data_IF_546899859618
#
_entry.id   IF_546899859618
#
_cell.length_a   1.000
_cell.length_b   1.000
_cell.length_c   1.000
_cell.angle_alpha   90.00
_cell.angle_beta   90.00
_cell.angle_gamma   90.00
#
_symmetry.space_group_name_H-M   'P 1'
#
loop_
_entity.id
_entity.type
_entity.pdbx_description
1 polymer ?
#
# COMPACT_ATOMS: atom_id res chain seq x y z
N UNK A 1 -47.87 13.06 30.14
CA UNK A 1 -46.97 13.35 29.33
C UNK A 1 -47.69 14.02 27.66
N UNK A 2 -47.38 15.54 27.88
CA UNK A 2 -48.34 16.18 26.50
C UNK A 2 -47.64 15.96 25.15
N UNK A 3 -48.18 15.84 24.09
CA UNK A 3 -47.89 15.65 22.82
C UNK A 3 -46.56 16.41 22.44
N UNK A 4 -46.34 17.51 23.26
CA UNK A 4 -45.14 18.69 23.29
C UNK A 4 -44.04 17.98 23.58
N UNK A 5 -44.29 17.34 24.82
CA UNK A 5 -42.86 16.39 25.96
C UNK A 5 -42.64 15.06 24.76
N UNK A 6 -43.67 14.53 23.97
CA UNK A 6 -43.13 13.56 22.93
C UNK A 6 -42.78 14.33 21.66
N UNK A 7 -42.68 15.25 21.54
CA UNK A 7 -42.12 15.97 20.61
C UNK A 7 -40.80 16.46 20.69
N UNK A 8 -40.60 16.88 21.85
CA UNK A 8 -39.13 17.34 22.50
C UNK A 8 -38.34 16.13 22.05
N UNK A 9 -39.09 15.05 23.12
CA UNK A 9 -37.65 13.86 23.29
C UNK A 9 -37.80 13.08 22.19
N UNK A 10 -38.28 12.85 21.18
CA UNK A 10 -38.18 12.49 19.56
C UNK A 10 -37.28 13.84 18.91
N UNK A 11 -36.96 15.00 18.91
CA UNK A 11 -36.32 15.31 18.43
C UNK A 11 -34.93 15.64 18.96
N UNK A 12 -34.96 15.66 20.35
CA UNK A 12 -33.64 15.64 21.61
C UNK A 12 -32.86 14.12 20.53
N UNK A 13 -33.68 12.75 20.81
CA UNK A 13 -33.25 11.45 19.89
C UNK A 13 -32.30 11.65 18.41
N UNK A 14 -32.94 12.66 17.70
CA UNK A 14 -32.23 12.78 16.42
C UNK A 14 -31.19 13.51 16.30
N UNK A 15 -30.98 14.48 17.35
CA UNK A 15 -30.23 15.47 17.48
C UNK A 15 -28.56 14.78 17.86
N UNK A 16 -29.29 14.22 19.30
CA UNK A 16 -28.16 12.89 19.46
C UNK A 16 -27.21 11.68 18.93
N UNK A 17 -28.38 11.37 17.50
CA UNK A 17 -27.95 10.38 16.69
C UNK A 17 -27.66 11.02 15.56
N UNK A 18 -27.21 12.25 15.15
CA UNK A 18 -26.62 12.87 14.14
C UNK A 18 -25.18 13.51 15.17
N UNK A 19 -25.18 13.86 16.33
CA UNK A 19 -24.03 13.95 16.77
C UNK A 19 -22.88 12.92 16.63
N UNK A 20 -23.68 11.50 17.19
CA UNK A 20 -23.36 10.21 17.13
C UNK A 20 -22.16 9.68 16.09
N UNK A 21 -23.30 9.93 14.82
CA UNK A 21 -22.94 9.94 13.32
C UNK A 21 -21.76 10.80 13.17
N UNK A 22 -21.80 12.13 13.50
CA UNK A 22 -20.95 13.20 13.31
C UNK A 22 -19.69 12.69 13.87
N UNK A 23 -19.37 12.12 15.06
CA UNK A 23 -18.26 11.92 15.96
C UNK A 23 -17.66 10.78 14.99
N UNK A 24 -18.93 10.06 14.90
CA UNK A 24 -18.01 8.88 13.93
C UNK A 24 -17.32 9.08 12.96
N UNK A 25 -17.83 9.90 11.73
CA UNK A 25 -17.39 10.50 10.66
C UNK A 25 -16.11 10.83 10.62
N UNK A 26 -15.95 11.55 11.85
CA UNK A 26 -14.80 12.37 12.30
C UNK A 26 -13.73 11.38 12.55
N UNK A 27 -13.98 10.73 13.30
CA UNK A 27 -12.89 9.71 14.00
C UNK A 27 -12.35 8.72 13.09
N UNK A 28 -13.12 8.61 11.96
CA UNK A 28 -13.19 7.39 10.80
C UNK A 28 -12.33 8.29 9.61
N UNK A 29 -12.18 10.09 9.46
CA UNK A 29 -11.67 11.40 9.00
C UNK A 29 -10.43 11.76 9.62
N UNK A 30 -10.23 11.84 10.92
CA UNK A 30 -8.91 12.00 11.58
C UNK A 30 -7.95 10.96 11.89
N UNK A 31 -7.94 9.73 11.53
CA UNK A 31 -6.59 8.84 11.28
C UNK A 31 -5.95 9.63 9.79
N UNK A 32 -4.81 10.37 10.46
CA UNK A 32 -4.06 10.53 9.22
C UNK A 32 -4.52 11.60 8.04
N UNK A 33 -4.31 12.75 8.52
CA UNK A 33 -3.43 13.90 7.36
C UNK A 33 -1.76 12.79 7.31
N UNK A 34 -2.09 11.64 7.15
CA UNK A 34 -0.74 11.03 6.68
C UNK A 34 0.10 11.60 5.59
N UNK A 35 1.12 12.40 6.34
CA UNK A 35 2.11 12.90 5.37
C UNK A 35 2.45 12.07 4.46
N UNK A 36 1.99 12.08 3.15
CA UNK A 36 2.67 11.05 2.18
C UNK A 36 4.01 11.68 1.37
N UNK A 37 5.03 11.22 1.90
CA UNK A 37 6.13 11.32 0.45
C UNK A 37 6.72 10.70 -0.78
N UNK A 38 6.97 11.52 -1.89
CA UNK A 38 7.37 10.46 -2.92
C UNK A 38 8.15 10.16 -3.25
N UNK A 39 8.66 8.68 -3.42
CA UNK A 39 10.06 7.69 -3.01
C UNK A 39 10.23 7.56 -4.91
N UNK A 40 11.37 8.06 -5.42
CA UNK A 40 11.09 7.16 -6.73
C UNK A 40 12.14 5.89 -6.12
N UNK A 41 11.53 5.04 -6.76
CA UNK A 41 11.59 3.74 -6.46
C UNK A 41 12.96 3.61 -8.29
N UNK A 42 12.60 3.25 -9.07
CA UNK A 42 13.50 3.31 -10.70
C UNK A 42 13.61 5.01 -10.78
N UNK A 43 14.11 4.75 -12.14
CA UNK A 43 13.92 6.32 -13.04
C UNK A 43 12.39 6.55 -13.55
N UNK A 44 11.82 5.43 -14.00
CA UNK A 44 10.52 5.83 -14.62
C UNK A 44 9.48 5.03 -13.30
N UNK A 45 9.47 4.94 -12.44
CA UNK A 45 8.74 4.40 -11.64
C UNK A 45 8.68 5.18 -10.13
N UNK A 46 7.81 5.96 -9.72
CA UNK A 46 7.24 6.87 -8.41
C UNK A 46 6.32 6.36 -7.93
N UNK A 47 6.46 6.00 -6.07
CA UNK A 47 5.22 6.26 -5.56
C UNK A 47 5.11 7.10 -4.40
N UNK A 48 3.74 7.19 -3.88
CA UNK A 48 3.87 7.72 -2.57
C UNK A 48 3.77 6.75 -1.02
N UNK A 49 4.64 7.10 -0.58
CA UNK A 49 4.52 6.54 0.87
C UNK A 49 4.43 7.25 1.99
N UNK A 50 4.08 6.57 3.55
CA UNK A 50 3.66 7.65 4.50
C UNK A 50 5.15 8.06 4.75
N UNK A 51 5.15 9.07 5.12
CA UNK A 51 6.38 9.68 5.95
C UNK A 51 6.49 8.82 7.03
N UNK A 52 8.01 8.55 7.01
CA UNK A 52 8.49 7.63 8.11
C UNK A 52 10.30 8.13 8.58
N UNK A 53 10.48 8.20 9.56
CA UNK A 53 11.85 8.21 9.95
C UNK A 53 12.96 7.41 10.06
N UNK A 54 12.25 6.05 9.65
CA UNK A 54 12.23 4.74 10.26
C UNK A 54 12.52 3.88 8.30
N UNK A 55 12.78 4.52 7.29
CA UNK A 55 12.90 4.16 5.84
C UNK A 55 13.94 3.64 5.63
N UNK A 56 14.43 2.67 5.16
CA UNK A 56 15.97 2.72 4.74
C UNK A 56 15.54 2.14 3.31
N UNK A 57 16.66 2.18 2.55
CA UNK A 57 17.03 1.98 1.28
C UNK A 57 18.39 1.22 1.34
N UNK A 58 18.19 -0.17 0.75
CA UNK A 58 19.71 -1.26 0.46
C UNK A 58 19.63 -1.73 -0.89
N UNK A 59 20.77 -1.23 -1.47
CA UNK A 59 20.98 -1.64 -3.33
C UNK A 59 21.20 -3.15 -2.53
N UNK A 60 20.65 -4.06 -3.39
CA UNK A 60 21.17 -5.35 -3.11
C UNK A 60 21.99 -6.04 -4.40
N UNK A 61 21.83 -5.27 -5.45
CA UNK A 61 22.73 -5.61 -6.63
C UNK A 61 22.60 -3.72 -7.61
N UNK A 62 23.28 -3.55 -8.58
CA UNK A 62 23.24 -2.68 -9.65
C UNK A 62 22.20 -2.58 -10.07
N UNK A 63 21.14 -3.45 -10.36
CA UNK A 63 19.75 -3.79 -10.86
C UNK A 63 18.73 -4.14 -10.01
N UNK A 64 18.94 -4.11 -8.84
CA UNK A 64 18.17 -4.25 -7.10
C UNK A 64 18.43 -3.76 -6.51
N UNK A 65 17.01 -2.83 -5.95
CA UNK A 65 17.10 -2.27 -4.28
C UNK A 65 16.12 -2.84 -3.62
N UNK A 66 16.02 -2.58 -2.12
CA UNK A 66 14.97 -2.93 -1.55
C UNK A 66 14.74 -1.62 -0.82
N UNK A 67 13.18 -0.59 -0.53
CA UNK A 67 13.43 0.35 0.46
C UNK A 67 12.22 -0.77 1.45
N UNK A 68 12.66 -0.15 2.83
CA UNK A 68 12.27 -0.55 3.80
C UNK A 68 11.29 0.17 4.53
N UNK A 69 10.13 0.49 5.18
CA UNK A 69 10.08 1.24 6.33
C UNK A 69 9.56 0.43 7.22
N UNK A 70 9.89 0.28 8.32
CA UNK A 70 9.64 -0.35 9.30
C UNK A 70 8.75 0.11 10.27
N UNK A 71 8.77 1.22 10.41
CA UNK A 71 7.58 2.10 11.05
C UNK A 71 6.06 1.66 10.65
N UNK A 72 5.65 1.95 9.04
CA UNK A 72 4.40 1.62 8.50
C UNK A 72 4.19 0.04 7.88
N UNK A 73 5.30 -0.58 8.17
CA UNK A 73 5.46 -1.81 7.60
C UNK A 73 5.42 -2.00 6.31
N UNK A 74 6.15 -1.19 5.05
CA UNK A 74 6.38 -0.93 3.79
C UNK A 74 7.64 -1.93 3.73
N UNK A 75 7.49 -2.66 2.42
CA UNK A 75 8.68 -3.45 1.96
C UNK A 75 8.37 -3.21 0.06
N UNK A 76 9.22 -2.42 -0.36
CA UNK A 76 9.24 -2.22 -1.68
C UNK A 76 10.64 -2.82 -2.26
N UNK A 77 10.67 -3.72 -3.06
CA UNK A 77 11.37 -4.66 -3.84
C UNK A 77 11.12 -4.18 -5.58
N UNK A 78 12.52 -3.38 -6.02
CA UNK A 78 12.68 -3.25 -7.33
C UNK A 78 13.53 -3.57 -8.38
N UNK A 79 13.07 -4.54 -9.40
CA UNK A 79 15.06 -4.81 -9.93
C UNK A 79 14.59 -4.34 -11.51
N UNK A 80 15.26 -4.16 -12.08
CA UNK A 80 14.89 -2.81 -13.35
C UNK A 80 16.07 -3.77 -14.18
N UNK A 81 15.12 -4.30 -15.05
CA UNK A 81 16.03 -5.08 -16.28
C UNK A 81 17.11 -3.91 -17.24
N UNK A 82 16.97 -2.97 -17.54
CA UNK A 82 17.83 -1.70 -18.43
C UNK A 82 19.44 -2.04 -17.82
N UNK A 83 20.08 -2.14 -19.26
CA UNK A 83 21.54 -1.91 -18.93
C UNK A 83 22.41 -2.98 -18.06
N UNK A 84 21.93 -4.15 -17.39
CA UNK A 84 22.22 -4.93 -16.90
C UNK A 84 22.68 -6.29 -17.75
N UNK A 85 24.10 -6.92 -17.22
CA UNK A 85 24.64 -7.89 -18.15
C UNK A 85 23.85 -8.75 -18.05
N UNK A 86 23.90 -9.93 -18.65
CA UNK A 86 23.20 -11.29 -19.11
C UNK A 86 23.54 -12.30 -17.82
N UNK A 87 24.60 -12.06 -17.32
CA UNK A 87 24.35 -12.76 -16.18
C UNK A 87 24.28 -12.53 -14.97
N UNK A 88 24.32 -10.81 -14.99
CA UNK A 88 23.56 -9.70 -13.40
C UNK A 88 21.56 -10.14 -13.72
N UNK A 89 21.32 -9.90 -14.83
CA UNK A 89 19.64 -10.40 -15.03
C UNK A 89 19.50 -11.47 -14.36
N UNK A 90 20.30 -13.13 -14.66
CA UNK A 90 19.30 -14.02 -14.21
C UNK A 90 19.78 -13.91 -12.88
N UNK A 91 20.72 -13.40 -12.35
CA UNK A 91 20.97 -13.63 -10.72
C UNK A 91 19.90 -13.16 -10.23
N UNK A 92 19.89 -11.22 -10.39
CA UNK A 92 19.15 -10.56 -9.81
C UNK A 92 17.33 -11.10 -10.35
N UNK A 93 16.98 -11.36 -11.44
CA UNK A 93 15.89 -11.85 -11.64
C UNK A 93 15.30 -12.84 -11.38
N UNK A 94 16.43 -13.85 -11.40
CA UNK A 94 15.97 -15.09 -10.11
C UNK A 94 15.64 -14.63 -8.99
N UNK A 95 16.45 -14.12 -7.93
CA UNK A 95 16.37 -13.51 -6.93
C UNK A 95 14.84 -12.63 -6.73
N UNK A 96 14.71 -11.60 -7.65
CA UNK A 96 13.13 -10.95 -7.73
C UNK A 96 11.81 -12.41 -7.68
N UNK A 97 12.38 -13.19 -8.30
CA UNK A 97 11.12 -14.36 -9.26
C UNK A 97 10.98 -15.22 -8.12
N UNK A 98 11.61 -15.57 -7.36
CA UNK A 98 12.11 -16.27 -6.24
C UNK A 98 11.03 -15.61 -4.58
N UNK A 99 11.21 -14.24 -4.73
CA UNK A 99 10.50 -13.98 -3.50
C UNK A 99 9.03 -13.46 -4.23
N UNK A 100 9.02 -13.12 -5.38
CA UNK A 100 7.63 -12.73 -6.00
C UNK A 100 6.38 -14.17 -5.49
N UNK A 101 7.60 -15.30 -5.95
CA UNK A 101 6.82 -16.78 -5.60
C UNK A 101 6.38 -17.09 -4.20
N UNK A 102 7.38 -16.90 -3.62
CA UNK A 102 7.21 -16.83 -1.87
C UNK A 102 6.07 -16.13 -1.81
N UNK A 103 6.00 -15.22 -1.91
CA UNK A 103 4.63 -14.42 -1.33
C UNK A 103 3.86 -14.25 -1.79
N UNK A 104 3.64 -15.20 -3.13
CA UNK A 104 2.21 -15.71 -3.86
C UNK A 104 1.99 -16.90 -3.16
N UNK A 105 2.98 -17.76 -3.08
CA UNK A 105 2.44 -19.16 -1.78
C UNK A 105 1.49 -19.26 -1.35
N UNK A 106 0.36 -19.88 -1.03
CA UNK A 106 -1.01 -19.61 -0.36
C UNK A 106 -1.76 -18.56 -0.21
N UNK A 107 -1.21 -17.34 -0.84
CA UNK A 107 -1.55 -15.74 -1.33
C UNK A 107 -2.85 -15.90 -2.11
N UNK A 108 -4.01 -15.49 -1.61
CA UNK A 108 -5.79 -15.39 -2.51
C UNK A 108 -5.26 -14.09 -3.53
N UNK A 109 -5.50 -14.66 -4.47
CA UNK A 109 -5.96 -13.27 -5.56
C UNK A 109 -6.76 -12.06 -5.43
N UNK A 110 -6.45 -11.08 -4.96
CA UNK A 110 -7.55 -9.84 -4.47
C UNK A 110 -7.72 -8.90 -5.63
N UNK A 111 -8.63 -9.33 -6.71
CA UNK A 111 -9.01 -8.05 -7.67
C UNK A 111 -9.50 -6.80 -6.76
N UNK A 112 -9.37 -5.64 -6.52
CA UNK A 112 -10.43 -4.81 -6.43
C UNK A 112 -9.16 -3.81 -5.17
N UNK A 113 -7.76 -3.88 -5.30
CA UNK A 113 -7.44 -2.14 -4.55
C UNK A 113 -6.94 -1.36 -5.40
N UNK A 114 -7.39 -0.33 -5.44
CA UNK A 114 -7.28 1.04 -6.06
C UNK A 114 -7.24 0.59 -8.08
N UNK A 115 -8.23 -0.51 -8.47
CA UNK A 115 -8.20 -1.14 -9.56
C UNK A 115 -6.79 -1.66 -10.17
N UNK A 116 -5.80 -2.20 -8.99
CA UNK A 116 -4.68 -3.07 -9.04
C UNK A 116 -5.44 -4.22 -8.83
N UNK A 117 -4.55 -5.70 -9.27
CA UNK A 117 -4.17 -6.82 -8.99
C UNK A 117 -3.35 -6.91 -7.69
N UNK A 118 -3.96 -7.02 -6.15
CA UNK A 118 -3.51 -7.36 -5.50
C UNK A 118 -3.27 -8.86 -4.79
N UNK A 119 -2.49 -9.35 -4.31
CA UNK A 119 -2.65 -10.89 -3.43
C UNK A 119 -2.54 -10.74 -2.12
N UNK A 120 -3.07 -11.34 -1.57
CA UNK A 120 -3.35 -11.58 0.19
C UNK A 120 -3.12 -12.82 0.83
N UNK A 121 -1.68 -12.54 1.38
CA UNK A 121 -1.40 -13.85 2.63
C UNK A 121 -2.23 -14.08 3.29
N UNK A 122 -3.23 -14.95 3.66
CA UNK A 122 -4.19 -15.24 5.25
C UNK A 122 -3.38 -15.73 6.06
N UNK A 123 -1.70 -16.38 6.01
CA UNK A 123 -1.14 -16.70 7.08
C UNK A 123 -0.30 -16.16 8.06
N UNK A 124 0.47 -14.47 7.30
CA UNK A 124 0.71 -13.68 7.59
C UNK A 124 0.22 -12.74 7.49
N UNK A 125 -1.05 -12.84 7.31
CA UNK A 125 -2.10 -10.91 6.57
C UNK A 125 -1.56 -9.75 5.71
N UNK A 126 -0.29 -10.74 4.55
CA UNK A 126 0.35 -9.61 4.03
C UNK A 126 -0.26 -9.43 2.80
N UNK A 127 -0.22 -8.26 1.93
CA UNK A 127 -0.92 -7.78 1.42
C UNK A 127 0.33 -7.23 0.23
N UNK A 128 0.25 -7.93 -1.29
CA UNK A 128 1.12 -8.02 -1.92
C UNK A 128 0.96 -7.28 -3.45
N UNK A 129 1.76 -6.11 -4.02
CA UNK A 129 1.33 -5.88 -5.52
C UNK A 129 2.52 -6.10 -6.26
N UNK A 130 1.78 -5.91 -7.62
CA UNK A 130 2.58 -6.38 -8.27
C UNK A 130 2.98 -5.34 -9.47
N UNK A 131 4.45 -4.36 -10.02
CA UNK A 131 3.67 -3.62 -11.41
C UNK A 131 5.06 -3.95 -12.23
N UNK A 132 4.47 -3.93 -13.24
CA UNK A 132 5.93 -4.33 -15.01
C UNK A 132 4.88 -3.60 -15.89
N UNK A 133 5.70 -2.27 -15.51
CA UNK A 133 5.31 -1.07 -16.69
C UNK A 133 5.65 -1.31 -17.71
N UNK A 134 4.90 -1.99 -19.10
CA UNK A 134 5.28 -2.63 -20.26
C UNK A 134 6.50 -1.79 -21.38
N UNK A 135 7.10 -0.30 -21.04
CA UNK A 135 8.21 0.31 -21.73
C UNK A 135 9.24 0.66 -20.63
N UNK A 136 9.56 0.18 -19.54
CA UNK A 136 10.31 0.55 -18.01
C UNK A 136 10.99 -0.58 -18.08
N UNK A 137 11.12 -1.69 -18.12
CA UNK A 137 11.85 -2.56 -17.78
C UNK A 137 11.67 -2.87 -16.36
N UNK A 138 11.07 -2.49 -15.44
CA UNK A 138 10.72 -2.09 -14.24
C UNK A 138 9.91 -2.96 -13.63
N UNK A 139 10.49 -4.02 -12.79
CA UNK A 139 9.72 -4.98 -11.87
C UNK A 139 9.36 -4.67 -10.85
N UNK A 140 8.54 -4.57 -10.48
CA UNK A 140 8.38 -3.40 -8.82
C UNK A 140 7.31 -4.76 -7.77
N UNK A 141 7.47 -5.15 -6.44
CA UNK A 141 6.78 -5.89 -5.57
C UNK A 141 6.31 -4.94 -4.67
N UNK A 142 5.36 -4.22 -4.00
CA UNK A 142 5.29 -3.70 -2.88
C UNK A 142 4.30 -5.13 -1.90
N UNK A 143 4.75 -4.75 -0.88
CA UNK A 143 4.01 -5.56 0.08
C UNK A 143 3.97 -4.86 1.71
N UNK A 144 3.08 -5.14 2.38
CA UNK A 144 2.41 -4.37 3.62
C UNK A 144 1.07 -5.09 4.37
N UNK A 145 1.70 -5.04 5.49
CA UNK A 145 0.17 -5.90 6.34
C UNK A 145 -1.23 -4.77 6.08
N UNK A 146 -1.26 -3.52 5.82
CA UNK A 146 -2.20 -2.50 5.75
C UNK A 146 -2.90 -2.57 4.79
N UNK A 147 -3.75 -2.89 4.52
CA UNK A 147 -4.76 -2.69 3.39
C UNK A 147 -5.28 -1.44 2.78
N UNK A 148 -4.82 -0.16 3.51
CA UNK A 148 -5.62 1.22 3.64
C UNK A 148 -4.27 1.71 2.68
N UNK A 149 -3.34 1.31 3.81
CA UNK A 149 -1.85 1.67 3.02
C UNK A 149 -1.43 1.14 2.08
N UNK A 150 -1.54 0.12 1.34
CA UNK A 150 -1.38 -0.45 0.12
C UNK A 150 -2.54 -0.05 -1.01
N UNK A 151 -3.62 0.33 -0.39
CA UNK A 151 -4.65 1.40 -0.93
C UNK A 151 -4.43 2.63 -1.77
N UNK A 152 -3.65 3.03 -0.84
CA UNK A 152 -3.05 4.72 -0.78
C UNK A 152 -1.81 4.60 -1.83
N UNK A 153 -0.54 3.69 -1.06
CA UNK A 153 0.50 3.66 -2.41
C UNK A 153 0.20 3.14 -3.65
N UNK A 154 -0.73 2.57 -3.97
CA UNK A 154 -1.50 1.90 -5.46
C UNK A 154 -1.74 2.77 -6.27
N UNK A 155 -2.65 3.80 -5.30
CA UNK A 155 -3.43 4.84 -5.89
C UNK A 155 -2.56 6.29 -6.81
N UNK A 156 -1.26 5.98 -5.92
CA UNK A 156 -0.39 7.17 -6.36
C UNK A 156 1.09 6.78 -7.23
N UNK A 157 0.77 5.60 -7.76
CA UNK A 157 1.38 4.67 -8.19
C UNK A 157 1.91 5.74 -10.06
N UNK A 158 3.13 6.06 -10.24
CA UNK A 158 3.35 7.00 -11.43
C UNK A 158 4.37 6.10 -12.69
N UNK A 159 4.09 6.20 -13.46
CA UNK A 159 4.85 5.66 -14.55
C UNK A 159 5.51 6.88 -15.72
#
# INVERSE_FOLDING_TARGET
MDRKDIIIIILVLIIISLLALGLHNHQVTDQGTDLYRTVKVSPSFSLDVPLSSNLTRENVSENMYIVNDYQNDIQIISFNMKNASKMDLIEDGYQYLKREESYKFGAEEIIKISNHTVWHNKDDGSYIAFFSPNNTEDNIMLVTHDNITMARILSSARY
#
